data_IF_708350679293
#
_entry.id   IF_708350679293
#
_cell.length_a   1.000
_cell.length_b   1.000
_cell.length_c   1.000
_cell.angle_alpha   90.00
_cell.angle_beta   90.00
_cell.angle_gamma   90.00
#
_symmetry.space_group_name_H-M   'P 1'
#
loop_
_entity.id
_entity.type
_entity.pdbx_description
1 polymer ?
#
# COMPACT_ATOMS: atom_id res chain seq x y z
N UNK A 1 -24.43 33.86 -2.43
CA UNK A 1 -24.22 32.45 -3.92
C UNK A 1 -22.67 31.96 -3.78
N UNK A 2 -22.74 30.92 -3.62
CA UNK A 2 -21.35 30.37 -4.21
C UNK A 2 -21.16 29.61 -5.55
N UNK A 3 -20.42 30.67 -6.18
CA UNK A 3 -19.49 30.28 -7.42
C UNK A 3 -19.46 29.28 -7.48
N UNK A 4 -19.68 28.13 -8.46
CA UNK A 4 -19.68 26.99 -9.08
C UNK A 4 -18.53 27.36 -9.87
N UNK A 5 -17.36 27.10 -9.88
CA UNK A 5 -16.20 27.40 -10.72
C UNK A 5 -15.69 25.87 -10.88
N UNK A 6 -16.23 24.88 -12.00
CA UNK A 6 -15.77 24.11 -12.04
C UNK A 6 -14.16 24.22 -13.08
N UNK A 7 -13.19 24.17 -12.10
CA UNK A 7 -12.16 24.45 -12.58
C UNK A 7 -11.95 23.07 -13.59
N UNK A 8 -11.70 22.61 -15.04
CA UNK A 8 -11.60 21.64 -15.86
C UNK A 8 -10.15 21.04 -14.70
N UNK A 9 -11.36 19.39 -14.42
CA UNK A 9 -10.59 18.69 -13.77
C UNK A 9 -10.27 17.31 -14.71
N UNK A 10 -8.92 16.53 -14.34
CA UNK A 10 -9.03 15.43 -15.01
C UNK A 10 -10.17 14.12 -14.65
N UNK A 11 -10.38 13.52 -15.81
CA UNK A 11 -11.86 12.43 -15.71
C UNK A 11 -10.63 11.69 -15.12
N UNK A 12 -11.85 10.90 -14.03
CA UNK A 12 -11.43 9.65 -13.18
C UNK A 12 -10.73 8.31 -13.35
N UNK A 13 -10.57 8.25 -14.75
CA UNK A 13 -10.35 6.84 -15.76
C UNK A 13 -9.72 7.73 -16.77
N UNK A 14 -8.22 7.70 -16.86
CA UNK A 14 -7.32 7.87 -17.96
C UNK A 14 -6.61 7.50 -19.04
N UNK A 15 -6.96 6.63 -20.28
CA UNK A 15 -7.02 5.96 -21.37
C UNK A 15 -5.48 6.40 -21.67
N UNK A 16 -4.55 5.77 -22.27
CA UNK A 16 -3.57 6.54 -22.79
C UNK A 16 -4.02 7.12 -24.42
N UNK A 17 -5.31 6.01 -25.00
CA UNK A 17 -5.79 6.45 -26.52
C UNK A 17 -6.99 7.18 -25.99
N UNK A 18 -6.82 8.05 -25.11
CA UNK A 18 -7.76 9.20 -25.37
C UNK A 18 -6.68 10.52 -24.82
N UNK A 19 -5.59 10.36 -24.61
CA UNK A 19 -4.51 11.35 -24.51
C UNK A 19 -4.03 11.64 -26.41
N UNK A 20 -3.66 10.46 -26.80
CA UNK A 20 -3.61 10.04 -28.48
C UNK A 20 -4.63 10.62 -29.36
N UNK A 21 -5.85 10.29 -29.20
CA UNK A 21 -6.47 11.27 -29.70
C UNK A 21 -6.93 12.94 -29.22
N UNK A 22 -6.09 13.31 -28.45
CA UNK A 22 -6.60 14.81 -28.03
C UNK A 22 -8.04 15.10 -27.69
N UNK A 23 -8.76 14.25 -27.03
CA UNK A 23 -9.86 13.97 -25.98
C UNK A 23 -9.21 14.42 -24.85
N UNK A 24 -8.23 14.27 -24.26
CA UNK A 24 -7.95 15.02 -23.00
C UNK A 24 -6.55 15.91 -23.45
N UNK A 25 -6.80 17.24 -22.59
CA UNK A 25 -5.93 18.47 -23.31
C UNK A 25 -4.74 17.98 -22.18
N UNK A 26 -3.19 18.02 -22.63
CA UNK A 26 -1.90 17.94 -22.33
C UNK A 26 -1.87 18.69 -20.84
N UNK A 27 -2.56 19.96 -21.64
CA UNK A 27 -2.12 21.24 -20.02
C UNK A 27 -3.08 20.78 -18.95
N UNK A 28 -4.12 19.94 -19.48
CA UNK A 28 -4.87 19.82 -17.33
C UNK A 28 -3.89 18.63 -17.00
N UNK A 29 -3.31 17.84 -17.68
CA UNK A 29 -2.45 16.61 -16.77
C UNK A 29 -1.44 17.75 -16.35
N UNK A 30 -0.86 18.71 -16.96
CA UNK A 30 0.23 20.03 -16.46
C UNK A 30 -0.11 20.88 -15.05
N UNK A 31 -1.13 20.87 -14.99
CA UNK A 31 -2.26 21.35 -14.04
C UNK A 31 -2.32 20.43 -12.89
N UNK A 32 -2.84 19.81 -13.60
CA UNK A 32 -3.02 18.46 -11.75
C UNK A 32 -1.75 18.20 -11.41
N UNK A 33 -0.74 17.85 -11.94
CA UNK A 33 0.82 17.66 -11.35
C UNK A 33 1.69 19.05 -10.65
N UNK A 34 1.22 20.12 -11.02
CA UNK A 34 1.77 21.31 -10.02
C UNK A 34 0.85 21.22 -9.02
N UNK A 35 -1.08 21.09 -9.45
CA UNK A 35 -1.67 21.25 -7.81
C UNK A 35 -1.44 20.20 -7.07
N UNK A 36 -0.74 19.08 -7.62
CA UNK A 36 -0.71 17.67 -6.35
C UNK A 36 0.94 17.98 -5.69
N UNK A 37 1.84 18.66 -6.49
CA UNK A 37 2.92 19.31 -6.08
C UNK A 37 3.16 19.90 -4.77
N UNK A 38 1.90 20.98 -5.08
CA UNK A 38 1.95 22.33 -3.86
C UNK A 38 1.27 21.05 -2.87
N UNK A 39 -0.38 20.40 -2.91
CA UNK A 39 -0.71 19.78 -2.38
C UNK A 39 -0.28 18.46 -1.31
N UNK A 40 1.30 17.63 -1.96
CA UNK A 40 2.20 17.00 -1.10
C UNK A 40 2.37 17.90 -0.06
N UNK A 41 3.35 19.00 -0.41
CA UNK A 41 3.89 19.92 0.34
C UNK A 41 3.00 20.35 1.73
N UNK A 42 1.54 21.08 1.22
CA UNK A 42 1.00 21.15 2.39
C UNK A 42 0.44 20.04 3.31
N UNK A 43 0.48 18.84 2.95
CA UNK A 43 0.35 17.49 3.43
C UNK A 43 1.34 17.29 4.46
N UNK A 44 2.72 17.44 3.63
CA UNK A 44 3.91 17.42 4.58
C UNK A 44 3.82 18.46 5.71
N UNK A 45 3.61 19.63 5.59
CA UNK A 45 3.35 20.16 6.54
C UNK A 45 2.56 20.45 8.12
N UNK A 46 1.14 19.56 7.15
CA UNK A 46 0.11 19.82 8.27
C UNK A 46 0.77 18.17 8.95
N UNK A 47 1.40 17.50 8.43
CA UNK A 47 1.53 16.13 8.78
C UNK A 47 2.58 16.43 10.52
N UNK A 48 3.67 17.76 9.85
CA UNK A 48 4.48 17.86 10.65
C UNK A 48 3.97 18.24 11.87
N UNK A 49 3.18 19.40 11.41
CA UNK A 49 2.24 20.23 12.84
C UNK A 49 1.33 19.68 13.28
N UNK A 50 0.65 18.05 13.41
CA UNK A 50 -0.08 17.01 13.89
C UNK A 50 0.98 16.49 14.59
N UNK A 51 1.98 15.62 14.44
CA UNK A 51 3.31 15.01 15.30
C UNK A 51 3.80 16.08 16.48
N UNK A 52 4.13 17.23 15.92
CA UNK A 52 4.25 18.17 17.01
C UNK A 52 3.05 18.73 17.81
N UNK A 53 2.14 18.76 17.43
CA UNK A 53 0.66 18.67 18.55
C UNK A 53 0.65 17.39 19.55
N UNK A 54 1.11 16.52 18.99
CA UNK A 54 1.06 15.16 19.92
C UNK A 54 2.18 15.17 20.64
N UNK A 55 3.36 15.47 20.05
CA UNK A 55 4.72 15.63 21.36
C UNK A 55 4.90 17.03 22.13
N UNK A 56 3.62 17.71 22.27
CA UNK A 56 3.62 18.86 23.20
C UNK A 56 2.04 18.96 23.55
N UNK A 57 1.75 18.60 24.57
CA UNK A 57 1.01 18.92 25.65
C UNK A 57 1.05 19.82 26.56
N UNK A 58 0.13 21.19 26.09
CA UNK A 58 0.48 22.72 26.58
C UNK A 58 0.12 22.10 28.18
N UNK A 59 0.98 23.40 28.81
CA UNK A 59 0.53 23.32 30.38
C UNK A 59 -0.84 23.63 30.81
N UNK A 60 -1.22 24.94 29.98
CA UNK A 60 -2.22 25.98 30.05
C UNK A 60 -4.12 25.36 29.49
N UNK A 61 -3.72 23.96 28.77
CA UNK A 61 -4.76 23.23 28.33
C UNK A 61 -5.44 22.45 28.74
N UNK A 62 -7.19 22.38 28.81
CA UNK A 62 -8.33 21.30 29.16
C UNK A 62 -7.58 20.58 28.31
N UNK A 63 -7.58 18.68 28.76
CA UNK A 63 -7.07 17.35 28.16
C UNK A 63 -8.37 17.36 27.53
N UNK A 64 -9.39 17.61 27.48
CA UNK A 64 -10.82 16.76 26.90
C UNK A 64 -10.36 17.82 25.43
N UNK A 65 -10.26 19.31 25.63
CA UNK A 65 -9.96 20.36 24.32
C UNK A 65 -8.90 19.63 23.50
N UNK A 66 -7.65 19.42 24.09
CA UNK A 66 -6.28 18.87 23.18
C UNK A 66 -7.25 17.28 22.67
N UNK A 67 -7.73 16.52 23.31
CA UNK A 67 -8.20 15.45 22.46
C UNK A 67 -8.55 15.44 21.56
N UNK A 68 -10.06 16.02 21.23
CA UNK A 68 -10.69 16.50 20.76
C UNK A 68 -10.13 17.01 19.78
N UNK A 69 -9.21 18.10 19.24
CA UNK A 69 -8.26 18.80 18.31
C UNK A 69 -7.17 17.73 17.35
N UNK A 70 -6.71 16.87 18.70
CA UNK A 70 -5.89 15.84 18.05
C UNK A 70 -6.45 14.86 16.87
N UNK A 71 -7.98 14.21 17.34
CA UNK A 71 -8.42 13.50 16.72
C UNK A 71 -8.78 14.12 15.28
N UNK A 72 -9.44 15.49 15.75
CA UNK A 72 -9.43 15.94 14.37
C UNK A 72 -8.48 16.29 13.12
N UNK A 73 -7.62 16.82 13.83
CA UNK A 73 -6.27 17.05 13.09
C UNK A 73 -5.67 15.64 12.36
N UNK A 74 -6.19 14.50 13.31
CA UNK A 74 -5.59 13.04 13.02
C UNK A 74 -6.91 12.56 11.57
N UNK A 75 -7.65 12.67 11.58
CA UNK A 75 -8.97 12.45 10.68
C UNK A 75 -8.85 13.35 9.44
N UNK A 76 -8.50 15.08 9.97
CA UNK A 76 -8.32 15.32 8.26
C UNK A 76 -6.94 15.22 7.38
N UNK A 77 -5.78 14.78 7.96
CA UNK A 77 -4.72 14.25 7.27
C UNK A 77 -4.83 13.02 7.16
N UNK A 78 -5.48 12.07 7.62
CA UNK A 78 -6.17 10.75 6.76
C UNK A 78 -6.95 10.92 5.46
N UNK A 79 -7.90 11.78 5.76
CA UNK A 79 -8.63 12.46 4.55
C UNK A 79 -7.79 12.41 3.37
N UNK A 80 -6.87 13.85 3.70
CA UNK A 80 -6.20 14.86 2.77
C UNK A 80 -4.74 13.54 2.12
N UNK A 81 -4.52 12.34 2.92
CA UNK A 81 -3.73 11.36 2.27
C UNK A 81 -4.56 10.91 1.30
N UNK A 82 -5.60 10.27 1.78
CA UNK A 82 -6.56 9.23 0.79
C UNK A 82 -7.00 10.24 -0.26
N UNK A 83 -7.09 11.68 -0.39
CA UNK A 83 -7.73 12.14 -1.57
C UNK A 83 -6.29 12.26 -2.83
N UNK A 84 -5.17 12.68 -1.90
CA UNK A 84 -4.07 12.95 -2.75
C UNK A 84 -3.53 11.88 -3.74
N UNK A 85 -4.04 10.97 -2.58
CA UNK A 85 -3.08 8.89 -3.43
C UNK A 85 -4.43 8.98 -4.59
N UNK A 86 -5.76 9.49 -4.39
CA UNK A 86 -6.85 8.92 -5.55
C UNK A 86 -6.37 10.10 -6.81
N UNK A 87 -5.81 11.05 -6.51
CA UNK A 87 -5.35 12.18 -7.86
C UNK A 87 -4.20 11.47 -8.14
N UNK A 88 -3.34 11.34 -7.48
CA UNK A 88 -1.90 10.45 -7.34
C UNK A 88 -2.16 9.62 -8.72
N UNK A 89 -3.28 8.57 -8.11
CA UNK A 89 -3.66 7.12 -9.30
C UNK A 89 -4.20 7.58 -10.25
N UNK A 90 -4.97 8.87 -10.56
CA UNK A 90 -5.31 8.95 -12.09
C UNK A 90 -4.25 9.11 -12.53
N UNK A 91 -3.21 9.49 -12.63
CA UNK A 91 -1.97 9.99 -13.44
C UNK A 91 -1.10 8.94 -13.38
N UNK A 92 -0.74 8.07 -12.60
CA UNK A 92 -0.58 6.67 -13.19
C UNK A 92 0.03 6.02 -14.33
N UNK A 93 -0.98 5.76 -14.94
CA UNK A 93 -1.11 5.30 -16.71
C UNK A 93 -0.13 6.16 -17.47
N UNK A 94 -0.62 7.90 -17.50
CA UNK A 94 0.14 8.64 -17.87
C UNK A 94 2.29 8.66 -17.74
N UNK A 95 2.06 8.07 -16.25
CA UNK A 95 3.46 8.21 -15.38
C UNK A 95 4.19 7.58 -16.14
N UNK A 96 3.63 5.98 -15.95
CA UNK A 96 3.77 4.60 -16.92
C UNK A 96 4.55 4.44 -17.99
N UNK A 97 3.42 5.30 -18.87
CA UNK A 97 3.75 5.47 -20.28
C UNK A 97 5.25 6.12 -20.56
N UNK A 98 5.30 7.38 -19.38
CA UNK A 98 6.44 7.96 -19.63
C UNK A 98 7.43 7.19 -19.27
N UNK A 99 7.70 6.29 -18.71
CA UNK A 99 8.69 5.43 -17.56
C UNK A 99 9.52 4.86 -18.64
N UNK A 100 8.27 3.90 -19.35
CA UNK A 100 8.59 3.00 -20.39
C UNK A 100 9.39 4.04 -21.44
N UNK A 101 8.71 5.29 -22.44
CA UNK A 101 9.37 5.58 -23.11
C UNK A 101 10.62 5.96 -22.86
N UNK A 102 11.10 6.33 -21.61
CA UNK A 102 12.32 6.83 -21.03
C UNK A 102 13.02 5.61 -20.93
N UNK A 103 13.13 4.13 -21.18
CA UNK A 103 13.22 3.12 -20.46
C UNK A 103 13.56 2.52 -19.12
N UNK A 104 12.15 3.39 -18.38
CA UNK A 104 12.45 2.89 -16.97
C UNK A 104 11.35 2.22 -16.35
N UNK A 105 11.56 1.64 -15.19
CA UNK A 105 10.72 0.40 -14.63
C UNK A 105 9.74 1.06 -14.34
N UNK A 106 8.12 0.68 -14.38
CA UNK A 106 6.63 0.55 -14.14
C UNK A 106 6.74 0.81 -12.56
N UNK A 107 5.97 1.90 -12.42
CA UNK A 107 5.75 1.77 -10.94
C UNK A 107 4.20 0.65 -10.69
N UNK A 108 4.74 0.55 -10.13
CA UNK A 108 3.22 -0.54 -9.38
C UNK A 108 3.12 -0.30 -8.37
N UNK A 109 1.71 0.08 -7.70
CA UNK A 109 1.19 0.17 -6.56
C UNK A 109 0.90 -1.03 -5.98
N UNK A 110 1.40 -1.23 -4.54
CA UNK A 110 1.06 -2.58 -3.91
C UNK A 110 -0.56 -2.21 -3.65
N UNK A 111 -1.16 -2.99 -4.29
CA UNK A 111 -2.78 -3.11 -4.04
C UNK A 111 -2.68 -4.15 -2.79
N UNK A 112 -3.44 -3.18 -1.56
CA UNK A 112 -3.85 -3.46 -0.43
C UNK A 112 -4.69 -4.47 -0.70
N UNK A 113 -4.46 -5.91 -0.36
CA UNK A 113 -5.59 -7.09 -0.11
C UNK A 113 -6.24 -7.17 -1.79
N UNK A 114 -5.30 -7.78 -2.35
CA UNK A 114 -6.11 -8.97 -3.48
C UNK A 114 -5.13 -10.18 -2.46
N UNK A 115 -6.30 -10.99 -2.23
CA UNK A 115 -5.56 -12.70 -2.09
C UNK A 115 -4.86 -12.83 -3.70
N UNK A 116 -3.90 -13.80 -3.53
CA UNK A 116 -3.01 -14.26 -4.36
C UNK A 116 -4.07 -14.98 -5.36
N UNK A 117 -3.74 -14.53 -6.39
CA UNK A 117 -4.54 -14.97 -7.23
C UNK A 117 -3.07 -15.91 -8.21
N UNK A 118 -3.71 -17.20 -7.97
CA UNK A 118 -2.67 -18.19 -8.67
C UNK A 118 -2.80 -18.13 -10.08
N UNK A 119 -1.70 -18.32 -10.55
CA UNK A 119 -1.41 -18.21 -11.77
C UNK A 119 -2.49 -18.96 -12.83
N UNK A 120 -3.23 -18.49 -13.61
CA UNK A 120 -3.68 -19.71 -14.96
C UNK A 120 -2.85 -20.76 -15.54
N UNK A 121 -2.90 -21.46 -15.10
CA UNK A 121 -2.46 -23.20 -15.97
C UNK A 121 -2.81 -22.44 -17.64
N UNK A 122 -1.21 -23.27 -18.53
CA UNK A 122 -1.99 -22.96 -19.44
C UNK A 122 -2.71 -23.73 -20.42
N UNK A 123 -3.60 -22.90 -21.55
CA UNK A 123 -4.75 -24.08 -21.74
C UNK A 123 -4.12 -24.82 -22.81
N UNK A 124 -5.02 -26.09 -23.10
CA UNK A 124 -4.46 -27.27 -23.64
C UNK A 124 -4.35 -27.17 -25.25
N UNK A 125 -3.50 -27.07 -26.33
CA UNK A 125 -3.58 -27.03 -27.31
C UNK A 125 -3.55 -28.19 -28.13
N UNK A 126 -4.33 -28.74 -28.84
CA UNK A 126 -5.14 -30.10 -29.59
C UNK A 126 -3.56 -30.23 -30.43
N UNK A 127 -3.31 -31.89 -30.41
CA UNK A 127 -3.41 -33.04 -31.61
C UNK A 127 -2.05 -33.04 -31.84
N UNK A 128 -1.35 -34.02 -31.71
CA UNK A 128 -0.69 -34.91 -32.81
C UNK A 128 -0.30 -36.23 -32.17
N UNK A 129 -1.05 -37.25 -32.26
CA UNK A 129 -0.56 -38.64 -32.13
C UNK A 129 0.49 -38.70 -33.07
N UNK A 130 1.64 -39.82 -31.61
CA UNK A 130 2.46 -40.53 -32.57
C UNK A 130 2.75 -41.74 -31.15
N UNK A 131 2.44 -43.02 -31.56
CA UNK A 131 2.73 -44.32 -30.69
C UNK A 131 3.92 -44.92 -30.28
N UNK A 132 4.70 -44.77 -29.31
CA UNK A 132 5.70 -45.83 -29.39
C UNK A 132 6.10 -45.90 -27.45
N UNK A 133 5.85 -47.23 -27.32
CA UNK A 133 6.92 -48.30 -26.46
C UNK A 133 6.65 -47.84 -24.74
N UNK A 134 5.61 -48.93 -23.49
CA UNK A 134 6.07 -48.85 -22.98
C UNK A 134 6.91 -49.87 -22.77
N UNK A 135 8.29 -49.32 -21.73
CA UNK A 135 8.85 -50.42 -20.97
C UNK A 135 8.91 -50.14 -19.29
N UNK A 136 8.57 -51.46 -18.73
CA UNK A 136 8.36 -50.75 -17.27
C UNK A 136 9.65 -51.54 -16.23
N UNK A 137 9.88 -50.57 -15.64
CA UNK A 137 11.13 -51.02 -14.63
C UNK A 137 10.84 -49.86 -13.56
N UNK A 138 11.28 -50.80 -12.12
CA UNK A 138 11.48 -49.49 -11.05
C UNK A 138 10.25 -49.32 -10.03
N UNK A 139 9.94 -49.95 -9.17
CA UNK A 139 10.16 -49.93 -7.42
C UNK A 139 9.97 -48.48 -7.29
N UNK A 140 9.36 -47.98 -6.15
CA UNK A 140 8.51 -48.18 -5.02
C UNK A 140 8.35 -47.51 -4.22
N UNK A 141 7.09 -47.34 -3.39
CA UNK A 141 6.59 -47.81 -2.16
C UNK A 141 6.81 -46.31 -1.50
N UNK A 142 6.23 -45.59 -1.01
CA UNK A 142 4.51 -45.86 -0.35
C UNK A 142 4.26 -44.47 0.91
N UNK A 143 2.87 -44.82 0.87
CA UNK A 143 1.79 -43.65 0.96
C UNK A 143 1.33 -43.79 2.24
N UNK A 144 0.93 -42.34 2.73
CA UNK A 144 -0.06 -42.12 3.87
C UNK A 144 0.44 -42.61 5.45
N UNK A 145 -0.32 -42.04 6.34
CA UNK A 145 -0.83 -40.83 6.66
C UNK A 145 -0.83 -40.01 7.93
N UNK A 146 -1.99 -38.70 7.71
CA UNK A 146 -1.72 -37.82 8.79
C UNK A 146 -2.79 -38.66 9.85
N UNK A 147 -2.40 -37.95 10.97
CA UNK A 147 -3.25 -38.12 12.35
C UNK A 147 -2.74 -37.36 13.82
N UNK A 148 -3.75 -36.57 14.13
CA UNK A 148 -3.90 -36.15 15.45
C UNK A 148 -3.40 -37.05 16.66
N UNK A 149 -3.08 -36.84 18.04
CA UNK A 149 -4.25 -36.24 19.22
C UNK A 149 -3.30 -35.04 19.87
N UNK A 150 -4.23 -34.69 20.65
CA UNK A 150 -4.79 -33.68 21.88
C UNK A 150 -3.75 -34.36 23.15
N UNK A 151 -3.35 -32.94 23.78
CA UNK A 151 -3.19 -33.23 25.13
C UNK A 151 -2.24 -33.23 26.05
N UNK A 152 -1.09 -32.99 27.12
CA UNK A 152 -1.44 -32.83 28.25
C UNK A 152 0.22 -31.71 28.44
N UNK A 153 0.20 -31.10 29.31
CA UNK A 153 0.04 -31.16 30.94
C UNK A 153 1.62 -31.30 31.48
N UNK A 154 1.97 -29.85 32.08
CA UNK A 154 3.29 -30.01 33.01
C UNK A 154 4.58 -29.48 32.75
N UNK A 155 4.96 -28.67 32.91
CA UNK A 155 6.46 -28.38 33.68
C UNK A 155 6.40 -26.81 34.23
N UNK A 156 6.37 -26.57 35.86
CA UNK A 156 6.90 -25.91 36.10
C UNK A 156 8.17 -25.77 37.04
N UNK A 157 9.22 -25.10 36.02
CA UNK A 157 10.63 -24.81 37.05
C UNK A 157 10.37 -23.66 37.79
N UNK A 158 10.39 -23.37 38.93
CA UNK A 158 10.62 -22.51 40.11
C UNK A 158 12.67 -22.33 40.41
N UNK A 159 13.49 -21.64 39.94
CA UNK A 159 14.29 -21.46 40.85
C UNK A 159 15.29 -20.28 40.16
N UNK A 160 15.27 -19.46 41.09
CA UNK A 160 16.94 -18.17 40.68
C UNK A 160 16.45 -17.00 40.68
N UNK A 161 16.46 -16.84 42.70
CA UNK A 161 16.97 -15.18 42.81
C UNK A 161 18.20 -14.68 41.96
N UNK A 162 17.92 -13.35 41.49
CA UNK A 162 19.16 -12.97 41.40
C UNK A 162 19.15 -11.08 40.86
N UNK A 163 19.07 -10.57 42.11
CA UNK A 163 19.62 -9.03 41.73
C UNK A 163 20.24 -8.60 41.12
N UNK A 164 20.03 -7.97 40.28
CA UNK A 164 21.08 -7.27 39.56
C UNK A 164 21.12 -5.64 39.95
N UNK A 165 22.33 -4.81 40.44
CA UNK A 165 22.08 -3.19 40.60
C UNK A 165 22.22 -2.73 39.42
N UNK A 166 21.88 -0.97 38.90
CA UNK A 166 21.95 -0.34 38.55
C UNK A 166 23.61 0.02 38.13
N UNK A 167 24.12 0.16 36.98
CA UNK A 167 25.36 1.43 36.65
C UNK A 167 25.04 2.46 35.99
N UNK A 168 25.91 3.33 36.23
CA UNK A 168 25.90 4.77 35.77
C UNK A 168 25.77 5.09 34.39
N UNK A 169 25.42 5.42 33.73
CA UNK A 169 26.26 6.16 32.23
C UNK A 169 27.10 7.56 32.44
N UNK A 170 28.24 7.04 32.12
CA UNK A 170 29.43 8.10 32.36
C UNK A 170 28.92 9.17 31.01
N UNK A 171 28.96 10.23 31.27
CA UNK A 171 28.60 11.49 29.95
C UNK A 171 29.99 11.25 29.06
#
# INVERSE_FOLDING_TARGET
>A
MPTTSRDPRLPDVIKIDDIASGKIEPTLIYNELDRLKVEINVLRNDMTLFIKALATVPDNQRQDEYYRTAVQRLKCVQNSIKEYCNEYYKLLPIINLAQIKLGHEVEIVPQANKTPTVPPAPKPTTANKVPVKRTASGSKTNNVPNGKPMANGSNANRNGNGNLPNQPIVL
#
